data_IF_572788101554
#
_entry.id   IF_572788101554
#
_cell.length_a   1.000
_cell.length_b   1.000
_cell.length_c   1.000
_cell.angle_alpha   90.00
_cell.angle_beta   90.00
_cell.angle_gamma   90.00
#
_symmetry.space_group_name_H-M   'P 1'
#
loop_
_entity.id
_entity.type
_entity.pdbx_description
1 polymer ?
#
# COMPACT_ATOMS: atom_id res chain seq x y z
N UNK A 1 -1.09 -10.49 11.68
CA UNK A 1 0.13 -9.52 10.85
C UNK A 1 -0.31 -8.23 11.20
N UNK A 2 0.93 -7.64 11.61
CA UNK A 2 1.05 -6.38 12.10
C UNK A 2 1.53 -5.23 11.49
N UNK A 3 1.53 -4.38 11.04
CA UNK A 3 1.82 -3.42 10.24
C UNK A 3 3.54 -3.50 10.43
N UNK A 4 3.82 -3.18 11.76
CA UNK A 4 5.04 -2.85 11.89
C UNK A 4 5.92 -4.03 11.67
N UNK A 5 5.54 -5.40 11.56
CA UNK A 5 6.25 -6.28 10.19
C UNK A 5 6.59 -5.83 9.39
N UNK A 6 5.09 -5.44 8.58
CA UNK A 6 5.44 -4.90 7.27
C UNK A 6 7.04 -4.14 7.26
N UNK A 7 6.47 -2.92 7.84
CA UNK A 7 7.53 -1.79 7.66
C UNK A 7 8.99 -2.21 7.72
N UNK A 8 9.10 -3.24 9.09
CA UNK A 8 10.62 -4.07 8.89
C UNK A 8 10.95 -5.17 8.17
N UNK A 9 10.29 -5.30 7.04
CA UNK A 9 10.28 -6.52 6.35
C UNK A 9 11.38 -6.26 4.97
N UNK A 10 12.49 -6.89 4.96
CA UNK A 10 13.60 -6.37 4.33
C UNK A 10 13.47 -6.84 2.67
N UNK A 11 12.78 -7.94 2.20
CA UNK A 11 12.53 -8.01 1.13
C UNK A 11 11.69 -6.76 0.36
N UNK A 12 10.07 -6.55 0.87
CA UNK A 12 9.33 -5.27 1.04
C UNK A 12 10.14 -3.97 0.75
N UNK A 13 11.11 -3.73 1.71
CA UNK A 13 11.93 -2.27 1.72
C UNK A 13 12.71 -2.35 0.14
N UNK A 14 13.40 -3.78 -0.19
CA UNK A 14 14.09 -3.33 -1.54
C UNK A 14 13.23 -3.05 -2.52
N UNK A 15 12.27 -3.96 -2.57
CA UNK A 15 11.10 -3.14 -3.93
C UNK A 15 10.65 -2.23 -3.86
N UNK A 16 10.49 -1.51 -2.58
CA UNK A 16 9.94 -0.12 -2.13
C UNK A 16 11.01 0.93 -2.69
N UNK A 17 12.53 0.35 -2.71
CA UNK A 17 13.32 1.51 -2.66
C UNK A 17 13.61 1.41 -4.20
N UNK A 18 13.47 0.34 -4.86
CA UNK A 18 13.73 0.14 -6.50
C UNK A 18 12.78 0.91 -6.90
N UNK A 19 11.79 0.96 -6.77
CA UNK A 19 10.41 1.82 -7.08
C UNK A 19 10.41 3.20 -7.22
N UNK A 20 11.07 3.40 -5.82
CA UNK A 20 11.34 4.96 -5.56
C UNK A 20 12.60 5.15 -6.18
N UNK A 21 13.63 4.77 -6.88
CA UNK A 21 14.44 5.04 -8.46
C UNK A 21 14.23 4.97 -9.02
N UNK A 22 13.53 4.03 -9.97
CA UNK A 22 12.83 4.34 -10.73
C UNK A 22 12.04 5.41 -11.37
N UNK A 23 11.34 5.83 -10.30
CA UNK A 23 10.32 6.98 -10.44
C UNK A 23 11.35 8.02 -10.86
N UNK A 24 12.54 8.32 -9.70
CA UNK A 24 13.49 9.41 -9.55
C UNK A 24 13.94 9.40 -11.23
N UNK A 25 14.50 8.33 -11.63
CA UNK A 25 14.74 8.60 -13.19
C UNK A 25 13.44 8.69 -14.44
N UNK A 26 12.66 8.94 -13.42
CA UNK A 26 11.50 9.65 -14.77
C UNK A 26 11.03 10.97 -14.77
N UNK A 27 11.59 11.40 -13.61
CA UNK A 27 11.47 12.91 -13.11
C UNK A 27 10.13 12.76 -12.02
N UNK A 28 10.00 12.10 -11.75
CA UNK A 28 8.69 12.05 -10.62
C UNK A 28 9.62 12.42 -8.99
N UNK A 29 8.73 13.28 -8.40
CA UNK A 29 9.16 13.50 -7.34
C UNK A 29 8.87 12.68 -5.83
N UNK A 30 9.39 12.21 -5.39
CA UNK A 30 8.65 11.76 -3.95
C UNK A 30 7.85 10.79 -3.50
N UNK A 31 8.49 9.57 -4.17
CA UNK A 31 7.79 8.25 -4.01
C UNK A 31 8.56 7.26 -2.77
N UNK A 32 8.97 8.71 -2.06
CA UNK A 32 10.08 7.69 -0.55
C UNK A 32 9.32 6.97 0.56
N UNK A 33 9.94 6.29 1.06
CA UNK A 33 9.48 5.72 2.30
C UNK A 33 8.73 6.42 2.54
N UNK A 34 9.11 7.93 3.23
CA UNK A 34 8.10 8.51 3.89
C UNK A 34 6.88 9.01 3.56
N UNK A 35 6.54 8.62 2.34
CA UNK A 35 5.00 8.89 1.24
C UNK A 35 4.55 7.25 1.59
N UNK A 36 5.43 6.42 1.82
CA UNK A 36 4.61 5.01 2.35
C UNK A 36 4.25 5.15 3.91
N UNK A 37 4.68 5.85 4.74
CA UNK A 37 4.96 5.78 5.81
C UNK A 37 3.77 6.79 6.84
N UNK A 38 3.46 7.65 5.59
CA UNK A 38 2.56 8.39 5.95
C UNK A 38 1.09 8.61 5.18
N UNK A 39 1.21 7.92 4.22
CA UNK A 39 0.00 7.00 3.64
C UNK A 39 -0.50 5.74 4.26
N UNK A 40 0.52 4.54 4.85
CA UNK A 40 0.23 4.21 6.00
C UNK A 40 -0.68 4.85 7.40
N UNK A 41 0.01 5.74 8.05
CA UNK A 41 -0.42 6.47 8.90
C UNK A 41 -1.66 7.08 8.89
N UNK A 42 -2.10 7.70 7.77
CA UNK A 42 -3.13 8.14 7.35
C UNK A 42 -4.51 7.36 7.06
N UNK A 43 -4.00 6.69 6.63
CA UNK A 43 -5.08 5.31 6.05
C UNK A 43 -5.82 4.78 7.39
N UNK A 44 -4.41 4.45 7.85
CA UNK A 44 -4.95 3.76 9.77
C UNK A 44 -5.80 4.75 10.44
N UNK A 45 -5.56 6.18 10.70
CA UNK A 45 -6.32 7.19 11.24
C UNK A 45 -7.62 6.96 10.74
N UNK A 46 -7.75 7.18 9.44
CA UNK A 46 -9.06 7.37 9.14
C UNK A 46 -10.30 6.85 9.88
N UNK A 47 -9.68 5.23 9.60
CA UNK A 47 -10.55 4.05 10.48
C UNK A 47 -10.80 4.05 11.62
N UNK A 48 -9.21 4.59 12.48
CA UNK A 48 -9.80 4.74 13.97
C UNK A 48 -10.61 5.69 14.43
N UNK A 49 -10.73 6.69 13.65
CA UNK A 49 -11.65 8.04 13.76
C UNK A 49 -12.97 7.93 13.11
N UNK A 50 -13.21 6.50 12.11
CA UNK A 50 -14.66 6.29 11.92
C UNK A 50 -14.91 4.64 13.13
N UNK A 51 -14.58 4.52 13.57
CA UNK A 51 -14.54 3.58 15.06
C UNK A 51 -14.47 2.18 14.44
N UNK A 52 -13.65 1.70 13.28
CA UNK A 52 -13.27 0.82 12.70
C UNK A 52 -12.34 -0.09 13.40
N UNK A 53 -12.44 -1.59 13.54
CA UNK A 53 -11.69 -2.69 14.57
C UNK A 53 -9.89 -2.19 14.53
N UNK A 54 -9.49 -2.67 15.35
CA UNK A 54 -7.62 -2.69 15.29
C UNK A 54 -7.28 -3.25 14.41
N UNK A 55 -8.18 -4.43 13.75
CA UNK A 55 -7.75 -5.08 12.57
C UNK A 55 -7.80 -4.60 11.36
N UNK A 56 -8.82 -4.03 11.13
CA UNK A 56 -9.25 -3.38 9.81
C UNK A 56 -7.96 -2.38 9.52
N UNK A 57 -7.91 -1.47 10.79
CA UNK A 57 -7.10 -0.47 10.91
C UNK A 57 -5.15 -0.88 10.55
N UNK A 58 -4.80 -1.99 11.00
CA UNK A 58 -3.53 -2.48 10.87
C UNK A 58 -3.33 -3.32 9.08
N UNK A 59 -4.73 -4.13 8.42
CA UNK A 59 -4.63 -3.79 7.10
C UNK A 59 -4.41 -2.59 6.34
N UNK A 60 -5.35 -1.68 7.09
CA UNK A 60 -5.49 -0.48 5.65
C UNK A 60 -3.53 0.59 6.20
N UNK A 61 -3.04 0.05 7.19
CA UNK A 61 -1.70 0.35 7.26
C UNK A 61 -0.62 -0.56 6.44
N UNK A 62 -0.94 -1.53 6.09
CA UNK A 62 -0.23 -2.73 5.52
C UNK A 62 -0.74 -2.18 3.86
N UNK A 63 -1.97 -1.63 3.74
CA UNK A 63 -1.68 -1.55 2.43
C UNK A 63 -1.23 -0.43 1.96
N UNK A 64 -1.55 0.63 2.34
CA UNK A 64 -0.98 2.03 2.73
C UNK A 64 0.16 1.63 2.26
N UNK A 65 0.84 1.12 3.00
CA UNK A 65 3.04 1.57 3.11
C UNK A 65 3.36 0.46 1.60
N UNK A 66 2.22 -0.37 1.58
CA UNK A 66 3.06 -1.18 -0.03
C UNK A 66 2.38 -0.51 -1.12
N UNK A 67 1.18 0.03 -1.25
CA UNK A 67 0.49 0.64 -2.29
C UNK A 67 1.03 0.67 -3.55
N UNK A 68 2.41 1.58 -3.68
CA UNK A 68 3.36 1.79 -4.80
C UNK A 68 4.20 0.92 -4.99
N UNK A 69 4.54 -0.27 -4.31
CA UNK A 69 5.45 -1.36 -4.98
C UNK A 69 5.44 -1.83 -6.25
N UNK A 70 4.52 -1.34 -7.08
CA UNK A 70 4.66 -2.00 -8.20
C UNK A 70 5.13 -1.31 -9.04
N UNK A 71 5.60 0.09 -8.62
CA UNK A 71 6.93 1.11 -9.27
C UNK A 71 7.57 0.67 -9.66
N UNK A 72 8.29 -1.11 -8.23
CA UNK A 72 9.71 -1.26 -8.65
C UNK A 72 9.45 -2.41 -10.02
N UNK A 73 8.35 -2.67 -10.74
CA UNK A 73 8.01 -3.14 -12.12
C UNK A 73 8.04 -1.95 -13.13
N UNK A 74 7.20 -1.25 -13.19
CA UNK A 74 6.78 -0.20 -14.09
C UNK A 74 5.27 0.86 -13.72
N UNK A 75 6.01 2.10 -13.76
CA UNK A 75 4.85 2.88 -13.33
C UNK A 75 3.77 2.68 -14.38
N UNK A 76 3.39 2.61 -15.37
CA UNK A 76 2.25 1.88 -15.99
C UNK A 76 1.95 0.81 -15.29
N UNK A 77 0.52 0.62 -15.12
CA UNK A 77 0.09 -0.37 -14.25
C UNK A 77 0.27 -1.05 -12.75
N UNK A 78 1.07 0.41 -12.41
CA UNK A 78 1.53 0.61 -11.02
C UNK A 78 0.71 -0.31 -9.94
N UNK A 79 -0.34 -0.04 -10.07
CA UNK A 79 -1.56 -0.45 -8.87
C UNK A 79 -2.02 -1.80 -9.36
N UNK A 80 -1.95 -2.97 -10.64
CA UNK A 80 -1.85 -4.17 -10.56
C UNK A 80 -1.00 -4.79 -10.83
N UNK A 81 0.25 -4.28 -10.82
CA UNK A 81 1.93 -4.80 -10.78
C UNK A 81 1.99 -5.33 -9.17
N UNK A 82 1.83 -4.25 -8.52
CA UNK A 82 1.83 -3.62 -7.03
C UNK A 82 0.90 -4.96 -5.99
N UNK A 83 -0.53 -5.50 -6.57
CA UNK A 83 -1.27 -6.02 -6.15
C UNK A 83 -1.00 -7.43 -5.94
N UNK A 84 -0.24 -7.55 -7.72
CA UNK A 84 0.13 -9.32 -7.91
C UNK A 84 2.05 -9.05 -6.99
N UNK A 85 2.44 -8.22 -6.81
CA UNK A 85 3.94 -8.38 -6.25
C UNK A 85 3.77 -8.44 -4.63
N UNK A 86 2.78 -8.06 -4.16
CA UNK A 86 2.65 -7.92 -2.49
C UNK A 86 2.27 -9.50 -2.53
N UNK A 87 1.11 -10.11 -2.93
CA UNK A 87 0.34 -11.38 -3.45
C UNK A 87 1.39 -11.99 -2.79
N UNK A 88 2.72 -12.15 -3.71
CA UNK A 88 3.48 -12.61 -3.80
C UNK A 88 4.21 -13.12 -2.43
N UNK A 89 4.32 -11.43 -1.80
CA UNK A 89 5.40 -11.10 -1.05
C UNK A 89 4.94 -11.69 0.95
N UNK A 90 3.37 -11.66 0.64
CA UNK A 90 2.34 -11.24 1.61
C UNK A 90 2.11 -13.24 1.93
N UNK A 91 2.39 -13.97 1.41
CA UNK A 91 2.11 -15.21 0.99
C UNK A 91 2.94 -16.00 1.86
N UNK A 92 4.52 -15.06 1.77
CA UNK A 92 5.67 -16.19 2.89
C UNK A 92 5.40 -15.41 4.01
N UNK A 93 4.50 -14.49 4.47
CA UNK A 93 4.16 -14.09 6.10
C UNK A 93 3.01 -15.19 6.93
N UNK A 94 3.02 -14.70 7.83
CA UNK A 94 1.77 -15.59 8.34
C UNK A 94 0.20 -14.70 8.22
N UNK A 95 0.36 -14.37 7.23
CA UNK A 95 -1.06 -13.19 6.91
C UNK A 95 -2.18 -14.45 6.79
N UNK A 96 -3.15 -13.87 6.89
CA UNK A 96 -4.33 -14.84 6.61
C UNK A 96 -4.43 -15.10 5.31
N UNK A 97 -4.71 -15.35 4.34
CA UNK A 97 -5.62 -15.52 3.20
C UNK A 97 -6.61 -14.50 2.70
N UNK A 98 -7.66 -14.38 4.27
CA UNK A 98 -9.24 -13.18 3.81
C UNK A 98 -8.23 -11.82 3.36
N UNK A 99 -7.28 -11.74 4.94
CA UNK A 99 -6.96 -10.59 5.10
C UNK A 99 -5.56 -10.23 3.58
N UNK A 100 -4.83 -11.25 3.25
CA UNK A 100 -4.39 -10.70 1.78
C UNK A 100 -5.06 -10.74 0.58
N UNK A 101 -5.97 -11.29 0.25
CA UNK A 101 -7.10 -10.62 -0.40
C UNK A 101 -7.53 -8.96 0.19
N UNK A 102 -7.66 -8.88 1.14
CA UNK A 102 -8.10 -7.56 1.64
C UNK A 102 -6.82 -6.70 1.04
N UNK A 103 -5.95 -6.77 1.15
CA UNK A 103 -4.58 -5.50 0.76
C UNK A 103 -4.32 -5.58 -0.61
N UNK A 104 -4.10 -7.21 -1.18
CA UNK A 104 -4.36 -6.91 -2.78
C UNK A 104 -5.03 -5.98 -3.22
N UNK A 105 -6.47 -6.19 -3.05
CA UNK A 105 -7.29 -5.76 -3.70
C UNK A 105 -7.73 -4.32 -3.40
N UNK A 106 -7.43 -3.69 -2.18
CA UNK A 106 -6.97 -2.24 -1.70
C UNK A 106 -5.74 -1.59 -3.00
N UNK A 107 -4.65 -2.16 -2.69
CA UNK A 107 -3.49 -1.93 -4.04
C UNK A 107 -3.85 -1.98 -5.19
N UNK A 108 -4.62 -2.87 -5.75
CA UNK A 108 -4.66 -2.86 -6.88
C UNK A 108 -5.82 -2.26 -7.77
N UNK A 109 -6.55 -1.36 -6.63
CA UNK A 109 -8.09 -0.49 -7.04
C UNK A 109 -7.16 1.08 -6.34
N UNK A 110 -6.20 1.13 -5.78
CA UNK A 110 -6.14 2.72 -5.40
C UNK A 110 -5.43 3.61 -6.57
N UNK A 111 -5.34 3.13 -7.73
CA UNK A 111 -5.28 4.26 -8.83
C UNK A 111 -6.65 4.92 -9.19
N UNK A 112 -7.01 6.08 -9.20
CA UNK A 112 -8.81 6.25 -9.55
C UNK A 112 -9.01 5.99 -10.82
N UNK A 113 -7.93 6.41 -11.95
CA UNK A 113 -8.43 6.35 -13.14
C UNK A 113 -8.49 4.97 -13.32
N UNK A 114 -8.72 4.21 -12.51
CA UNK A 114 -8.97 2.33 -13.27
C UNK A 114 -9.48 1.45 -12.43
N UNK A 115 -9.62 2.52 -11.00
CA UNK A 115 -9.83 1.70 -10.25
C UNK A 115 -11.10 1.85 -9.25
N UNK A 116 -11.57 1.64 -8.19
CA UNK A 116 -12.58 1.64 -7.27
C UNK A 116 -12.47 1.35 -6.08
N UNK A 117 -12.81 2.08 -5.08
CA UNK A 117 -12.97 1.35 -3.34
C UNK A 117 -13.76 -0.16 -3.37
N UNK A 118 -13.80 -0.88 -2.96
CA UNK A 118 -14.23 -2.48 -3.20
C UNK A 118 -14.58 -2.37 -1.38
N UNK A 119 -14.20 -1.77 -0.33
CA UNK A 119 -14.29 -1.75 1.08
C UNK A 119 -13.52 -0.40 1.68
N UNK A 120 -13.69 -0.92 3.19
CA UNK A 120 -13.39 0.34 3.89
C UNK A 120 -11.56 0.19 3.80
N UNK A 121 -11.29 -0.74 3.83
CA UNK A 121 -9.47 -0.24 3.37
C UNK A 121 -9.28 0.22 2.51
N UNK A 122 -9.48 -0.13 1.34
CA UNK A 122 -9.67 0.18 -0.17
C UNK A 122 -9.89 1.67 -0.22
N UNK A 123 -11.20 2.15 0.40
CA UNK A 123 -11.53 3.51 0.68
C UNK A 123 -10.32 4.39 1.50
N UNK A 124 -9.75 3.96 2.15
CA UNK A 124 -9.55 4.39 3.07
C UNK A 124 -7.57 4.69 2.71
N UNK A 125 -7.35 4.04 1.87
CA UNK A 125 -6.02 3.68 0.96
C UNK A 125 -5.58 4.84 0.14
N UNK A 126 -7.33 4.72 -0.92
CA UNK A 126 -7.83 5.88 -1.56
C UNK A 126 -7.35 6.90 -1.46
N UNK A 127 -8.11 7.78 -0.29
CA UNK A 127 -8.21 9.06 0.72
C UNK A 127 -6.58 9.34 0.69
N UNK A 128 -6.26 8.50 1.81
CA UNK A 128 -5.10 8.74 2.20
C UNK A 128 -3.81 8.78 1.48
N UNK A 129 -3.83 8.20 0.35
CA UNK A 129 -2.83 8.43 -1.01
C UNK A 129 -3.11 10.00 -2.27
N UNK A 130 -4.58 10.07 -1.77
CA UNK A 130 -4.57 11.06 -2.45
C UNK A 130 -4.68 13.04 -1.55
N UNK A 131 -4.79 12.84 -0.01
CA UNK A 131 -4.65 14.09 0.45
C UNK A 131 -2.81 13.59 0.76
N UNK A 132 -2.26 12.96 0.55
CA UNK A 132 -0.80 13.10 0.45
C UNK A 132 -0.25 14.51 -0.11
N UNK A 133 0.42 15.21 0.59
CA UNK A 133 0.94 16.54 -0.01
C UNK A 133 2.90 16.05 0.22
N UNK A 134 3.00 16.03 -1.26
CA UNK A 134 4.66 15.47 -1.55
C UNK A 134 5.68 16.78 -2.27
#
# INVERSE_FOLDING_TARGET
>A
MKYKEIANNKEINAYLQKGNANLGQLGFTDHSQAHCVQVARQAGKILKRLGYSEHEIELAKIAGYMHDIGNAINRTHHAEYGALLANDLLKETDMSLEDRITVIAAIGNHDESTGSPEDVVSAALIIADKTDVR
#
